data_IF_170439264616
#
_entry.id   IF_170439264616
#
_cell.length_a   1.000
_cell.length_b   1.000
_cell.length_c   1.000
_cell.angle_alpha   90.00
_cell.angle_beta   90.00
_cell.angle_gamma   90.00
#
_symmetry.space_group_name_H-M   'P 1'
#
loop_
_entity.id
_entity.type
_entity.pdbx_description
1 polymer ?
#
# COMPACT_ATOMS: atom_id res chain seq x y z
N UNK A 1 -36.68 -1.26 3.28
CA UNK A 1 -35.36 -1.07 2.80
C UNK A 1 -34.27 -1.63 2.26
N UNK A 2 -33.66 -1.37 1.25
CA UNK A 2 -32.94 -2.40 -0.01
C UNK A 2 -31.64 -2.13 0.70
N UNK A 3 -31.23 -3.33 0.94
CA UNK A 3 -29.56 -3.36 1.69
C UNK A 3 -28.82 -3.50 0.28
N UNK A 4 -28.39 -1.72 -0.09
CA UNK A 4 -27.35 -1.29 -1.19
C UNK A 4 -25.95 -1.86 -0.27
N UNK A 5 -26.05 -3.62 -0.76
CA UNK A 5 -24.31 -4.13 -1.48
C UNK A 5 -23.32 -3.08 -1.56
N UNK A 6 -21.98 -3.37 -0.93
CA UNK A 6 -20.92 -2.55 -1.13
C UNK A 6 -20.71 -2.17 -2.84
N UNK A 7 -20.92 -0.81 -3.09
CA UNK A 7 -20.92 -0.36 -4.26
C UNK A 7 -19.50 -0.66 -4.71
N UNK A 8 -19.21 -1.77 -5.70
CA UNK A 8 -18.02 -1.69 -6.61
C UNK A 8 -16.94 -0.29 -6.75
N UNK A 9 -16.03 -0.26 -6.45
CA UNK A 9 -15.37 1.08 -7.41
C UNK A 9 -15.17 0.63 -8.73
N UNK A 10 -15.33 1.79 -9.43
CA UNK A 10 -15.20 1.91 -10.80
C UNK A 10 -13.62 1.30 -11.61
N UNK A 11 -13.61 0.38 -12.27
CA UNK A 11 -12.22 0.32 -12.65
C UNK A 11 -11.24 1.27 -13.22
N UNK A 12 -10.37 1.22 -12.45
CA UNK A 12 -8.97 2.37 -13.20
C UNK A 12 -8.36 2.43 -14.14
N UNK A 13 -8.66 3.45 -14.69
CA UNK A 13 -8.01 3.53 -16.34
C UNK A 13 -6.47 3.44 -16.05
N UNK A 14 -6.60 2.46 -16.50
CA UNK A 14 -4.62 2.34 -17.53
C UNK A 14 -4.07 3.12 -18.44
N UNK A 15 -2.37 3.35 -18.46
CA UNK A 15 -1.40 3.58 -19.52
C UNK A 15 -1.34 2.55 -20.05
N UNK A 16 -1.80 2.60 -21.46
CA UNK A 16 -0.64 1.80 -22.52
C UNK A 16 0.14 2.38 -23.18
N UNK A 17 1.65 2.45 -23.67
CA UNK A 17 1.93 2.74 -24.52
C UNK A 17 3.15 1.69 -25.04
N UNK A 18 2.95 1.62 -26.59
CA UNK A 18 3.55 0.67 -27.34
C UNK A 18 4.29 1.22 -28.29
N UNK A 19 5.76 0.89 -28.24
CA UNK A 19 6.48 1.31 -28.73
C UNK A 19 6.80 0.54 -30.44
N UNK A 20 7.91 1.98 -31.26
CA UNK A 20 7.47 0.95 -32.98
C UNK A 20 8.06 -0.34 -32.98
N UNK A 21 8.82 -0.57 -32.33
CA UNK A 21 9.81 -1.90 -31.98
C UNK A 21 8.60 -3.34 -31.61
N UNK A 22 7.48 -2.97 -30.99
CA UNK A 22 6.47 -3.76 -30.56
C UNK A 22 6.09 -4.20 -29.37
N UNK A 23 7.35 -3.37 -28.63
CA UNK A 23 7.56 -3.26 -27.04
C UNK A 23 6.25 -2.67 -26.49
N UNK A 24 5.41 -3.42 -25.68
CA UNK A 24 4.02 -2.50 -25.07
C UNK A 24 4.38 -2.63 -23.47
N UNK A 25 4.22 -1.69 -23.12
CA UNK A 25 3.95 -1.32 -21.45
C UNK A 25 2.74 -0.81 -21.25
N UNK A 26 2.35 -1.45 -20.30
CA UNK A 26 1.12 -1.39 -19.23
C UNK A 26 0.76 -1.69 -17.82
N UNK A 27 1.31 -0.96 -17.18
CA UNK A 27 1.36 -1.36 -15.55
C UNK A 27 -0.36 -1.14 -14.92
N UNK A 28 -0.30 -1.25 -13.55
CA UNK A 28 -1.54 -1.74 -12.54
C UNK A 28 -1.74 -0.05 -12.66
N UNK A 29 -0.26 0.88 -12.40
CA UNK A 29 -0.20 2.51 -12.10
C UNK A 29 -0.12 2.98 -13.13
N UNK A 30 -0.73 3.80 -14.00
CA UNK A 30 0.10 4.81 -15.21
C UNK A 30 1.12 5.32 -15.07
N UNK A 31 2.07 6.21 -13.56
CA UNK A 31 2.98 6.74 -13.33
C UNK A 31 3.84 5.71 -13.28
N UNK A 32 4.03 4.19 -13.01
CA UNK A 32 4.60 3.18 -13.40
C UNK A 32 5.07 2.59 -14.90
N UNK A 33 4.26 3.08 -15.30
CA UNK A 33 3.77 2.63 -17.07
C UNK A 33 5.22 4.69 -17.32
N UNK A 34 4.77 5.21 -17.03
CA UNK A 34 5.44 6.45 -17.86
C UNK A 34 6.93 6.03 -17.55
N UNK A 35 7.42 5.53 -15.98
CA UNK A 35 8.46 5.68 -15.46
C UNK A 35 9.36 4.60 -16.33
N UNK A 36 8.55 3.99 -16.35
CA UNK A 36 9.22 2.63 -17.51
C UNK A 36 9.69 2.58 -19.13
N UNK A 37 8.61 3.92 -19.58
CA UNK A 37 8.92 4.38 -21.07
C UNK A 37 9.92 5.14 -20.80
N UNK A 38 10.03 6.08 -20.13
CA UNK A 38 11.06 6.91 -20.23
C UNK A 38 12.76 6.35 -20.09
N UNK A 39 12.38 5.38 -18.70
CA UNK A 39 14.07 4.35 -18.52
C UNK A 39 13.94 3.95 -19.91
N UNK A 40 13.35 3.24 -20.54
CA UNK A 40 13.61 2.27 -22.07
C UNK A 40 13.80 3.62 -22.99
N UNK A 41 13.43 4.98 -22.99
CA UNK A 41 13.51 6.09 -24.01
C UNK A 41 15.18 6.41 -23.76
N UNK A 42 15.80 6.28 -22.57
CA UNK A 42 16.86 6.55 -22.58
C UNK A 42 17.65 7.71 -21.27
N UNK A 43 18.19 8.25 -20.50
CA UNK A 43 18.42 9.57 -20.15
C UNK A 43 18.94 10.18 -20.94
N UNK A 44 19.54 9.76 -22.32
CA UNK A 44 20.39 10.93 -23.48
C UNK A 44 19.58 11.80 -23.99
N UNK A 45 18.53 11.46 -23.52
CA UNK A 45 17.01 12.10 -24.32
C UNK A 45 16.48 13.06 -23.46
N UNK A 46 16.51 12.91 -21.88
CA UNK A 46 16.11 13.98 -21.28
C UNK A 46 16.03 15.07 -21.44
N UNK A 47 17.81 15.54 -21.58
CA UNK A 47 17.78 17.11 -21.60
C UNK A 47 16.84 17.75 -22.76
N UNK A 48 15.91 17.22 -23.52
CA UNK A 48 15.27 17.02 -24.66
C UNK A 48 13.88 16.87 -24.48
N UNK A 49 13.55 16.92 -22.91
CA UNK A 49 11.96 17.06 -22.60
C UNK A 49 11.84 18.50 -22.22
N UNK A 50 11.36 19.45 -22.63
CA UNK A 50 10.99 20.77 -22.39
C UNK A 50 9.70 20.56 -21.63
N UNK A 51 8.99 19.37 -21.14
CA UNK A 51 7.68 19.56 -20.87
C UNK A 51 7.95 19.93 -19.00
N UNK A 52 6.79 21.14 -18.48
CA UNK A 52 6.56 21.36 -17.38
C UNK A 52 5.65 21.00 -16.07
N UNK A 53 5.74 21.14 -14.95
CA UNK A 53 4.64 20.81 -14.23
C UNK A 53 4.80 22.11 -13.31
N UNK A 54 3.49 23.03 -13.32
CA UNK A 54 3.96 24.18 -11.98
C UNK A 54 4.66 24.96 -12.42
N UNK A 55 5.40 25.44 -13.41
CA UNK A 55 6.87 25.91 -13.55
C UNK A 55 7.80 24.83 -13.16
N UNK A 56 8.10 23.92 -12.61
CA UNK A 56 9.25 22.91 -12.72
C UNK A 56 9.24 21.58 -14.10
N UNK A 57 10.37 21.45 -14.18
CA UNK A 57 10.57 20.33 -15.39
C UNK A 57 10.07 18.90 -14.99
N UNK A 58 9.07 18.24 -15.73
CA UNK A 58 8.63 16.86 -15.46
C UNK A 58 9.77 16.04 -15.29
N UNK A 59 10.94 15.74 -15.77
CA UNK A 59 11.95 14.97 -15.75
C UNK A 59 13.17 15.70 -15.10
N UNK A 60 13.63 15.21 -14.34
CA UNK A 60 14.75 16.67 -13.58
C UNK A 60 15.83 16.01 -12.72
N UNK A 61 17.03 16.10 -12.86
CA UNK A 61 17.84 15.56 -11.65
C UNK A 61 17.88 16.27 -10.28
N UNK A 62 16.99 16.86 -9.99
CA UNK A 62 17.08 17.52 -8.69
C UNK A 62 15.39 17.40 -8.36
N UNK A 63 15.73 17.13 -7.03
CA UNK A 63 14.64 16.90 -6.24
C UNK A 63 13.88 18.00 -5.72
N UNK A 64 12.84 18.81 -6.53
CA UNK A 64 12.03 19.83 -5.90
C UNK A 64 11.01 19.69 -4.88
N UNK A 65 11.76 20.88 -3.41
CA UNK A 65 11.27 20.28 -2.23
C UNK A 65 9.61 20.12 -2.16
N UNK A 66 8.83 21.28 -2.77
CA UNK A 66 7.73 20.76 -3.24
C UNK A 66 6.82 20.12 -3.78
N UNK A 67 7.43 19.07 -4.28
CA UNK A 67 7.16 17.80 -5.23
C UNK A 67 7.68 16.69 -4.74
N UNK A 68 8.26 16.81 -3.86
CA UNK A 68 9.33 15.62 -3.03
C UNK A 68 8.53 14.00 -3.21
N UNK A 69 7.07 14.21 -2.39
CA UNK A 69 6.03 12.94 -2.12
C UNK A 69 5.60 12.77 -3.46
N UNK A 70 5.86 13.32 -4.48
CA UNK A 70 5.67 12.53 -6.10
C UNK A 70 6.77 12.54 -7.12
N UNK A 71 7.80 12.42 -6.74
CA UNK A 71 8.98 12.29 -7.80
C UNK A 71 9.43 11.16 -6.85
N UNK A 72 9.82 10.51 -8.26
CA UNK A 72 9.96 9.00 -8.51
C UNK A 72 11.17 8.97 -9.24
N UNK A 73 12.14 8.20 -8.99
CA UNK A 73 13.51 8.17 -9.61
C UNK A 73 13.18 7.12 -10.80
N UNK A 74 13.51 7.74 -12.31
CA UNK A 74 13.95 6.93 -13.40
C UNK A 74 15.00 6.03 -13.83
N UNK A 75 16.17 6.66 -13.34
CA UNK A 75 17.73 5.94 -13.81
C UNK A 75 18.68 6.82 -13.33
N UNK A 76 19.60 6.58 -12.99
CA UNK A 76 20.69 7.11 -12.46
C UNK A 76 20.61 8.85 -12.04
N UNK A 77 19.78 8.86 -10.79
CA UNK A 77 19.51 10.41 -10.44
C UNK A 77 18.92 11.29 -10.66
N UNK A 78 18.07 10.96 -11.97
CA UNK A 78 16.90 11.12 -12.88
C UNK A 78 15.78 11.55 -12.43
N UNK A 79 14.90 11.82 -11.80
CA UNK A 79 13.37 11.86 -11.24
C UNK A 79 12.11 12.04 -12.36
N UNK A 80 11.32 11.21 -12.41
CA UNK A 80 9.94 12.09 -12.71
C UNK A 80 8.80 12.48 -11.94
N UNK A 81 8.89 13.54 -11.81
CA UNK A 81 7.47 14.34 -11.35
C UNK A 81 5.98 13.59 -11.42
N UNK A 82 5.71 12.61 -10.85
CA UNK A 82 4.67 11.78 -11.00
C UNK A 82 2.76 12.57 -10.53
N UNK A 83 2.84 14.17 -10.10
CA UNK A 83 1.71 14.36 -9.58
C UNK A 83 1.40 14.83 -10.64
N UNK A 84 0.18 14.22 -11.70
CA UNK A 84 -0.52 14.19 -12.44
C UNK A 84 -1.33 12.89 -12.41
N UNK A 85 -2.68 12.92 -13.03
CA UNK A 85 -3.83 12.35 -13.22
C UNK A 85 -3.55 11.16 -14.47
N UNK A 86 -4.65 10.47 -14.79
CA UNK A 86 -4.26 9.40 -15.81
C UNK A 86 -4.57 10.17 -17.04
N UNK A 87 -5.33 10.94 -17.43
CA UNK A 87 -5.70 12.11 -18.73
C UNK A 87 -4.48 12.93 -18.52
N UNK A 88 -3.68 13.90 -17.95
CA UNK A 88 -2.43 14.28 -18.15
C UNK A 88 -1.20 13.34 -18.29
N UNK A 89 -1.39 12.60 -17.47
CA UNK A 89 -0.14 11.31 -18.17
C UNK A 89 -0.04 11.56 -19.60
N UNK A 90 -1.42 10.63 -20.30
CA UNK A 90 -1.12 10.98 -21.32
C UNK A 90 -1.07 11.79 -22.28
N UNK A 91 -1.53 12.77 -21.69
CA UNK A 91 -0.99 14.26 -22.98
C UNK A 91 0.25 14.37 -22.95
N UNK A 92 0.74 14.11 -21.63
CA UNK A 92 2.86 14.72 -21.36
C UNK A 92 3.48 13.41 -21.99
N UNK A 93 2.86 12.23 -22.03
CA UNK A 93 3.75 10.96 -23.19
C UNK A 93 3.59 11.50 -24.46
N UNK A 94 2.38 11.89 -25.04
CA UNK A 94 1.82 12.19 -26.28
C UNK A 94 3.12 13.28 -26.21
N UNK A 95 3.07 14.72 -25.48
CA UNK A 95 3.85 15.65 -26.01
C UNK A 95 5.46 15.87 -25.94
N UNK A 96 5.84 14.02 -25.31
CA UNK A 96 7.06 13.75 -25.26
C UNK A 96 7.81 13.15 -26.39
N UNK A 97 6.40 11.96 -26.53
CA UNK A 97 6.84 11.37 -28.14
C UNK A 97 6.66 11.79 -29.05
N UNK A 98 6.01 13.04 -29.37
CA UNK A 98 5.84 14.13 -30.48
C UNK A 98 7.29 14.84 -30.46
N UNK A 99 7.59 15.75 -29.31
CA UNK A 99 9.18 16.80 -29.45
C UNK A 99 10.10 15.62 -29.54
N UNK A 100 10.11 14.56 -29.37
CA UNK A 100 11.18 13.26 -29.19
C UNK A 100 11.47 12.62 -30.48
N UNK A 101 10.19 12.42 -31.39
CA UNK A 101 10.18 11.97 -32.60
C UNK A 101 10.01 10.57 -32.20
N UNK A 102 9.04 10.22 -31.27
CA UNK A 102 9.73 8.35 -31.32
C UNK A 102 8.37 7.37 -31.53
N UNK A 103 7.49 8.49 -32.47
CA UNK A 103 6.19 7.36 -32.91
C UNK A 103 5.70 6.69 -31.73
N UNK A 104 5.57 6.87 -30.53
CA UNK A 104 4.81 6.04 -29.31
C UNK A 104 2.85 6.25 -29.95
N UNK A 105 2.93 4.85 -29.12
CA UNK A 105 0.86 4.73 -29.68
C UNK A 105 0.97 4.92 -27.85
N UNK A 106 0.53 5.69 -27.83
CA UNK A 106 -0.40 6.04 -26.15
C UNK A 106 -1.68 5.78 -25.92
N UNK A 107 -2.37 5.18 -24.99
CA UNK A 107 -3.78 5.02 -24.83
C UNK A 107 -4.03 4.82 -23.78
N UNK A 108 -5.61 5.42 -22.95
CA UNK A 108 -6.07 5.12 -21.94
C UNK A 108 -7.17 4.17 -21.81
N UNK A 109 -7.03 3.54 -21.33
CA UNK A 109 -8.43 2.49 -21.09
C UNK A 109 -8.58 2.08 -19.78
N UNK A 110 -10.12 0.91 -19.63
CA UNK A 110 -10.15 0.25 -18.11
C UNK A 110 -9.58 -1.25 -18.32
N UNK A 111 -9.52 -1.69 -19.65
CA UNK A 111 -9.62 -3.12 -20.20
C UNK A 111 -8.51 -3.72 -20.16
N UNK A 112 -7.35 -3.02 -20.24
CA UNK A 112 -5.59 -2.97 -20.65
C UNK A 112 -5.54 -4.71 -19.76
N UNK A 113 -4.64 -5.23 -20.04
CA UNK A 113 -4.06 -6.42 -19.40
C UNK A 113 -2.71 -5.86 -18.83
N UNK A 114 -2.40 -5.43 -17.05
CA UNK A 114 -1.60 -4.74 -16.59
C UNK A 114 -0.45 -5.77 -16.71
N UNK A 115 0.81 -5.43 -17.00
CA UNK A 115 2.12 -5.95 -16.77
C UNK A 115 2.34 -6.08 -15.10
N UNK A 116 3.30 -7.05 -14.68
CA UNK A 116 3.67 -7.46 -13.27
C UNK A 116 5.15 -6.11 -13.87
N UNK A 117 6.18 -5.36 -13.04
CA UNK A 117 6.96 -4.79 -12.96
C UNK A 117 8.11 -5.58 -13.05
N UNK A 118 8.97 -5.36 -14.13
CA UNK A 118 10.33 -5.85 -13.61
C UNK A 118 10.96 -5.05 -12.62
N UNK A 119 11.47 -6.16 -11.73
CA UNK A 119 12.18 -5.50 -10.49
C UNK A 119 11.71 -5.01 -9.36
N UNK A 120 9.58 -4.95 -9.22
CA UNK A 120 8.51 -5.58 -8.78
C UNK A 120 7.98 -6.82 -9.02
N UNK A 121 8.99 -7.52 -8.80
CA UNK A 121 8.76 -9.19 -8.43
C UNK A 121 8.79 -8.35 -7.02
N UNK A 122 7.90 -9.42 -6.47
CA UNK A 122 7.53 -8.37 -4.80
C UNK A 122 8.40 -8.41 -4.44
N UNK A 123 9.06 -7.11 -3.74
CA UNK A 123 9.87 -6.83 -2.29
C UNK A 123 8.42 -7.33 -1.74
N UNK A 124 8.21 -9.30 -1.46
CA UNK A 124 8.04 -9.67 -0.02
C UNK A 124 9.09 -8.69 0.42
N UNK A 125 8.64 -7.43 1.11
CA UNK A 125 8.79 -7.03 2.51
C UNK A 125 8.36 -8.72 3.26
N UNK A 126 9.18 -9.02 3.59
CA UNK A 126 9.02 -10.43 4.33
C UNK A 126 7.95 -9.95 5.43
N UNK A 127 6.92 -10.78 5.36
CA UNK A 127 5.76 -10.30 6.01
C UNK A 127 5.48 -9.92 6.88
N UNK A 128 6.13 -8.97 7.61
CA UNK A 128 6.10 -8.72 8.79
C UNK A 128 5.27 -9.35 9.90
N UNK A 129 5.50 -10.44 10.94
CA UNK A 129 4.74 -11.43 11.57
C UNK A 129 4.66 -10.90 13.30
N UNK A 130 3.60 -11.76 13.63
CA UNK A 130 3.72 -11.40 15.44
C UNK A 130 4.40 -12.83 15.73
N UNK A 131 5.22 -12.58 16.90
CA UNK A 131 5.96 -13.39 17.27
C UNK A 131 5.36 -13.40 18.84
N UNK A 132 4.54 -13.96 19.43
CA UNK A 132 3.75 -13.96 20.81
C UNK A 132 4.30 -14.58 21.43
N UNK A 133 5.30 -14.64 22.84
CA UNK A 133 5.46 -15.44 24.11
C UNK A 133 5.06 -15.49 25.15
N UNK A 134 4.60 -16.47 25.64
CA UNK A 134 3.94 -16.47 26.90
C UNK A 134 4.78 -17.29 28.22
N UNK A 135 5.46 -16.74 28.52
CA UNK A 135 6.27 -16.94 29.86
C UNK A 135 6.09 -17.77 30.58
N UNK A 136 4.30 -17.87 30.95
CA UNK A 136 4.26 -18.47 31.88
C UNK A 136 4.02 -20.21 31.63
N UNK A 137 3.53 -20.70 30.75
CA UNK A 137 3.61 -21.70 30.29
C UNK A 137 4.44 -21.93 29.07
N UNK A 138 5.26 -21.49 28.53
CA UNK A 138 5.96 -21.35 27.16
C UNK A 138 5.81 -21.69 26.19
N UNK A 139 4.55 -20.84 26.17
CA UNK A 139 3.78 -21.02 24.57
C UNK A 139 4.37 -19.74 23.83
N UNK A 140 4.74 -20.11 22.23
CA UNK A 140 4.78 -19.07 21.23
C UNK A 140 3.25 -19.38 20.18
N UNK A 141 2.99 -18.04 19.70
CA UNK A 141 2.58 -17.59 18.96
C UNK A 141 2.99 -16.99 17.63
N UNK A 142 3.68 -17.78 16.48
CA UNK A 142 3.75 -17.00 15.58
C UNK A 142 3.07 -17.77 14.11
N UNK A 143 2.25 -17.17 13.60
CA UNK A 143 1.27 -17.39 12.71
C UNK A 143 1.54 -16.29 11.13
N UNK A 144 1.77 -16.99 9.99
CA UNK A 144 1.73 -16.82 8.83
C UNK A 144 1.08 -14.62 8.76
N UNK A 145 -0.36 -14.79 9.09
CA UNK A 145 -0.55 -13.32 9.40
C UNK A 145 -0.84 -12.95 11.03
N UNK A 146 -0.52 -11.33 10.52
CA UNK A 146 -0.29 -11.02 11.80
C UNK A 146 -2.02 -10.75 12.87
N UNK A 147 -2.91 -10.73 12.12
CA UNK A 147 -4.24 -10.62 12.07
C UNK A 147 -4.48 -11.65 12.83
N UNK A 148 -3.96 -12.97 12.44
CA UNK A 148 -4.32 -14.41 13.03
C UNK A 148 -3.76 -14.42 14.25
N UNK A 149 -2.62 -14.52 14.45
CA UNK A 149 -1.55 -14.30 15.67
C UNK A 149 -1.90 -13.24 16.37
N UNK A 150 -2.48 -12.22 16.25
CA UNK A 150 -3.43 -10.99 17.26
C UNK A 150 -4.50 -11.88 17.86
N UNK A 151 -5.51 -12.70 17.29
CA UNK A 151 -6.56 -12.80 17.61
C UNK A 151 -6.55 -14.19 18.36
N UNK A 152 -5.66 -14.87 17.65
CA UNK A 152 -4.95 -16.58 18.80
C UNK A 152 -4.32 -15.97 19.84
N UNK A 153 -3.46 -14.89 20.52
CA UNK A 153 -3.37 -14.40 21.63
C UNK A 153 -4.23 -13.54 22.41
N UNK A 154 -5.17 -13.13 22.00
CA UNK A 154 -6.12 -13.07 22.51
C UNK A 154 -7.25 -14.00 23.19
N UNK A 155 -7.61 -15.03 22.64
CA UNK A 155 -8.48 -16.28 22.48
C UNK A 155 -7.24 -16.63 23.81
N UNK A 156 -6.49 -16.95 23.68
CA UNK A 156 -5.26 -17.58 24.89
C UNK A 156 -5.16 -17.01 26.36
N UNK A 157 -5.09 -15.49 25.99
CA UNK A 157 -5.47 -14.39 27.18
C UNK A 157 -6.85 -14.93 27.63
N UNK A 158 -7.65 -15.00 26.44
CA UNK A 158 -9.09 -14.87 27.36
C UNK A 158 -10.05 -13.63 27.09
N UNK A 159 -10.78 -13.89 26.28
CA UNK A 159 -11.76 -12.48 25.53
C UNK A 159 -12.49 -11.51 26.55
N UNK A 160 -12.83 -13.14 27.49
CA UNK A 160 -13.70 -12.13 28.61
C UNK A 160 -13.03 -11.59 29.49
N UNK A 161 -11.69 -11.88 30.16
CA UNK A 161 -10.89 -11.41 31.17
C UNK A 161 -10.82 -9.66 30.65
N UNK A 162 -10.48 -9.73 28.93
CA UNK A 162 -10.52 -7.94 28.43
C UNK A 162 -11.72 -7.24 28.18
N UNK A 163 -12.92 -7.82 28.11
CA UNK A 163 -13.88 -7.41 27.94
C UNK A 163 -14.33 -7.19 29.46
N UNK A 164 -14.25 -7.68 30.48
CA UNK A 164 -14.57 -7.30 31.81
C UNK A 164 -13.39 -6.16 32.45
N UNK A 165 -12.38 -6.04 31.97
CA UNK A 165 -11.60 -5.12 32.29
C UNK A 165 -11.54 -3.66 31.51
N UNK A 166 -12.71 -3.82 30.52
CA UNK A 166 -13.12 -2.30 29.48
C UNK A 166 -12.22 -1.90 29.28
N UNK A 167 -10.73 -1.99 28.52
CA UNK A 167 -9.69 -1.40 27.83
C UNK A 167 -10.17 -0.60 26.84
N UNK A 168 -9.90 0.85 27.08
CA UNK A 168 -9.85 1.73 25.71
C UNK A 168 -9.47 1.48 24.94
N UNK A 169 -9.91 1.81 23.92
CA UNK A 169 -9.25 1.64 22.63
C UNK A 169 -10.05 2.90 21.92
N UNK A 170 -8.73 4.21 21.30
CA UNK A 170 -9.51 5.22 20.85
C UNK A 170 -10.54 5.84 21.85
N UNK A 171 -11.90 5.95 20.71
CA UNK A 171 -13.09 6.96 21.72
C UNK A 171 -14.24 5.33 22.00
N UNK A 172 -13.74 4.06 21.56
CA UNK A 172 -14.31 3.03 21.94
C UNK A 172 -13.79 2.29 22.81
N UNK A 173 -14.50 1.00 23.65
CA UNK A 173 -14.35 -0.66 24.28
C UNK A 173 -13.43 -1.33 23.46
N UNK A 174 -12.24 -2.02 23.93
CA UNK A 174 -11.30 -2.81 23.03
C UNK A 174 -12.22 -3.90 22.52
N UNK A 175 -13.04 -4.60 23.59
CA UNK A 175 -13.77 -5.70 23.69
C UNK A 175 -14.94 -5.29 24.23
N UNK A 176 -15.95 -5.64 23.62
CA UNK A 176 -17.49 -5.91 23.42
C UNK A 176 -18.34 -7.53 23.32
N UNK A 177 -19.26 -7.77 24.65
CA UNK A 177 -19.86 -8.75 24.14
C UNK A 177 -21.04 -8.72 22.64
N UNK A 178 -21.48 -7.15 22.33
CA UNK A 178 -22.29 -6.96 21.28
C UNK A 178 -21.46 -6.13 20.07
N UNK A 179 -21.72 -6.63 19.10
CA UNK A 179 -20.85 -5.72 17.58
C UNK A 179 -21.07 -4.12 17.71
N UNK A 180 -20.60 -3.54 17.95
CA UNK A 180 -20.30 -1.83 18.13
C UNK A 180 -19.98 -1.25 16.68
N UNK A 181 -18.93 -2.02 15.77
CA UNK A 181 -18.64 -1.28 14.60
C UNK A 181 -18.21 -2.61 13.50
N UNK A 182 -18.38 -2.40 12.34
CA UNK A 182 -17.71 -3.08 11.53
C UNK A 182 -16.48 -3.40 11.37
N UNK A 183 -15.38 -2.75 12.36
CA UNK A 183 -14.06 -2.99 12.60
C UNK A 183 -13.95 -4.45 13.16
N UNK A 184 -14.90 -4.52 14.05
CA UNK A 184 -14.37 -5.07 15.09
C UNK A 184 -14.51 -6.66 14.64
N UNK A 185 -13.83 -7.98 14.93
CA UNK A 185 -13.72 -9.35 14.94
C UNK A 185 -14.33 -10.22 15.52
N UNK A 186 -15.06 -11.43 15.43
CA UNK A 186 -15.42 -11.99 16.57
C UNK A 186 -14.60 -12.80 16.94
N UNK A 187 -14.34 -13.00 18.48
CA UNK A 187 -13.36 -14.19 19.13
C UNK A 187 -14.49 -14.60 20.38
N UNK A 188 -14.73 -16.13 19.75
CA UNK A 188 -16.13 -16.91 20.68
C UNK A 188 -17.31 -15.99 20.83
N UNK A 189 -17.64 -15.41 22.04
CA UNK A 189 -18.82 -14.95 22.29
C UNK A 189 -18.93 -13.58 22.73
N UNK A 190 -17.89 -13.04 21.93
CA UNK A 190 -17.46 -11.10 21.65
C UNK A 190 -16.72 -10.93 20.77
N UNK A 191 -16.77 -9.57 20.72
CA UNK A 191 -16.39 -8.92 19.64
C UNK A 191 -14.95 -7.56 20.15
N UNK A 192 -14.06 -8.01 19.22
CA UNK A 192 -12.77 -6.96 19.32
C UNK A 192 -11.90 -6.09 18.43
N UNK A 193 -11.99 -5.34 18.81
CA UNK A 193 -11.28 -4.13 17.40
C UNK A 193 -9.64 -5.03 17.33
N UNK A 194 -9.41 -5.04 16.01
CA UNK A 194 -7.97 -5.05 15.24
C UNK A 194 -7.70 -4.24 15.02
N UNK A 195 -6.41 -3.65 15.34
CA UNK A 195 -5.96 -2.67 14.35
C UNK A 195 -5.05 -3.29 13.40
N UNK A 196 -5.02 -1.88 12.13
CA UNK A 196 -4.84 -2.36 10.79
C UNK A 196 -2.95 -2.29 11.02
N UNK A 197 -2.03 -1.78 11.41
CA UNK A 197 -0.65 -1.84 11.74
C UNK A 197 -0.32 -2.89 12.17
N UNK A 198 0.60 -3.85 12.04
CA UNK A 198 1.38 -4.62 13.08
C UNK A 198 1.60 -4.28 14.26
N UNK A 199 2.42 -2.93 14.35
CA UNK A 199 2.87 -1.95 14.91
C UNK A 199 1.75 -1.90 16.04
N UNK A 200 0.58 -1.79 15.70
CA UNK A 200 -0.17 -1.07 16.73
C UNK A 200 -1.08 -2.63 17.15
N UNK A 201 -0.93 -3.46 16.46
CA UNK A 201 -1.36 -4.87 17.26
C UNK A 201 -0.68 -5.27 18.81
N UNK A 202 0.94 -5.28 18.34
CA UNK A 202 1.71 -5.33 19.49
C UNK A 202 1.89 -4.62 20.31
N UNK A 203 1.66 -3.19 19.77
CA UNK A 203 1.38 -2.26 21.40
C UNK A 203 0.11 -3.02 21.94
N UNK A 204 -0.91 -3.15 21.11
CA UNK A 204 -2.15 -3.43 21.74
C UNK A 204 -2.37 -4.82 22.79
N UNK A 205 -1.71 -5.96 22.26
CA UNK A 205 -1.12 -6.79 22.77
C UNK A 205 -0.75 -6.78 24.43
N UNK A 206 0.74 -5.99 24.28
CA UNK A 206 1.37 -5.29 25.41
C UNK A 206 0.33 -4.47 26.30
N UNK A 207 -0.51 -3.61 25.58
CA UNK A 207 -1.36 -3.08 26.94
C UNK A 207 -2.49 -3.72 27.59
N UNK A 208 -2.92 -4.66 26.49
CA UNK A 208 -3.56 -6.04 27.14
C UNK A 208 -3.13 -6.29 28.30
N UNK A 209 -1.64 -7.00 27.97
CA UNK A 209 -0.82 -7.69 28.89
C UNK A 209 -0.83 -6.83 30.71
N UNK A 210 -0.84 -5.55 30.29
CA UNK A 210 -0.18 -4.43 31.16
C UNK A 210 -1.19 -4.09 32.11
N UNK A 211 -2.48 -4.46 31.70
CA UNK A 211 -3.93 -4.08 32.36
C UNK A 211 -4.65 -5.44 32.84
N UNK A 212 -3.77 -6.69 32.52
CA UNK A 212 -4.77 -7.78 33.10
C UNK A 212 -3.13 -8.19 33.83
N UNK A 213 -1.92 -8.21 34.25
CA UNK A 213 -0.90 -8.13 34.98
C UNK A 213 -0.39 -9.48 34.30
N UNK A 214 -0.32 -9.88 33.01
CA UNK A 214 0.41 -11.39 32.44
C UNK A 214 1.29 -10.93 32.06
N UNK A 215 2.32 -11.78 31.79
CA UNK A 215 3.29 -11.61 31.38
C UNK A 215 3.25 -12.05 29.77
N UNK A 216 3.82 -11.15 28.92
CA UNK A 216 3.63 -11.25 27.41
C UNK A 216 4.87 -10.66 26.73
N UNK A 217 5.35 -11.23 26.01
CA UNK A 217 6.66 -10.96 25.24
C UNK A 217 5.75 -10.98 23.57
N UNK A 218 6.02 -9.40 23.40
CA UNK A 218 5.80 -9.37 21.65
C UNK A 218 6.56 -8.72 20.91
N UNK A 219 6.72 -9.66 19.77
CA UNK A 219 8.14 -8.80 18.75
C UNK A 219 7.46 -9.06 17.52
N UNK A 220 8.12 -8.36 16.57
CA UNK A 220 7.55 -7.90 15.03
C UNK A 220 8.59 -8.54 14.12
N UNK A 221 8.76 -9.81 13.86
CA UNK A 221 9.62 -10.45 13.19
C UNK A 221 9.33 -10.32 11.36
#
# INVERSE_FOLDING_TARGET
>A
MEDQGPQKRAPRKKLRITFPDGDVLCYTDSASTMLAALAKIGKERFPEIKLEIGGQPIVSQQIHPKYKAYMREICDGWYLNTQSDNDCRYMQMKSISDALGLGLKIEVGTDFKAQTMPGRAARHRAKETLRIHFPEDDTYIALESAQDGYLEAVRKIGINKIVNRRIPYKSYTLATRVRESSRQLPVDDCWIYVPGAIKDKALMLRTIALCLRIQLDVSIV
#
